data_IF_246997595563
#
_entry.id   IF_246997595563
#
_cell.length_a   1.000
_cell.length_b   1.000
_cell.length_c   1.000
_cell.angle_alpha   90.00
_cell.angle_beta   90.00
_cell.angle_gamma   90.00
#
_symmetry.space_group_name_H-M   'P 1'
#
loop_
_entity.id
_entity.type
_entity.pdbx_description
1 polymer ?
#
# COMPACT_ATOMS: atom_id res chain seq x y z
N UNK A 1 -5.66 -42.41 -3.39
CA UNK A 1 -5.13 -42.26 -2.01
C UNK A 1 -5.47 -41.31 -1.67
N UNK A 2 -6.63 -41.13 -0.91
CA UNK A 2 -6.69 -40.28 -0.16
C UNK A 2 -5.65 -39.87 0.83
N UNK A 3 -5.15 -38.49 0.95
CA UNK A 3 -4.52 -37.74 1.59
C UNK A 3 -4.89 -37.64 2.98
N UNK A 4 -4.97 -37.99 4.17
CA UNK A 4 -4.85 -37.96 5.40
C UNK A 4 -4.90 -36.58 6.03
N UNK A 5 -5.97 -36.75 6.97
CA UNK A 5 -6.11 -35.52 7.79
C UNK A 5 -4.34 -34.84 8.52
N UNK A 6 -3.03 -35.39 8.84
CA UNK A 6 -2.03 -35.12 9.13
C UNK A 6 -1.30 -34.34 8.04
N UNK A 7 -1.59 -34.93 6.69
CA UNK A 7 -0.97 -34.46 5.81
C UNK A 7 -1.38 -33.11 5.32
N UNK A 8 -3.28 -32.91 5.39
CA UNK A 8 -3.36 -31.85 5.30
C UNK A 8 -2.66 -30.95 6.54
N UNK A 9 -3.06 -30.59 7.71
CA UNK A 9 -2.56 -29.88 8.46
C UNK A 9 -1.38 -29.42 8.43
N UNK A 10 -0.19 -30.22 8.29
CA UNK A 10 1.13 -30.05 7.67
C UNK A 10 1.58 -29.20 6.70
N UNK A 11 0.40 -29.02 5.61
CA UNK A 11 0.27 -28.75 4.56
C UNK A 11 0.07 -26.79 5.02
N UNK A 12 -0.99 -27.08 5.68
CA UNK A 12 -1.86 -25.83 5.89
C UNK A 12 -0.42 -24.73 7.18
N UNK A 13 0.03 -25.34 7.42
CA UNK A 13 0.99 -24.92 8.98
C UNK A 13 2.60 -23.69 8.05
N UNK A 14 2.64 -25.21 6.86
CA UNK A 14 3.66 -24.79 6.11
C UNK A 14 3.80 -23.86 5.22
N UNK A 15 2.07 -23.87 5.15
CA UNK A 15 1.53 -22.64 4.26
C UNK A 15 1.84 -21.10 4.96
N UNK A 16 1.14 -21.43 6.08
CA UNK A 16 1.16 -20.30 7.06
C UNK A 16 2.43 -19.85 7.32
N UNK A 17 3.61 -20.51 7.91
CA UNK A 17 4.66 -20.25 8.10
C UNK A 17 5.82 -19.50 6.89
N UNK A 18 5.22 -20.40 5.91
CA UNK A 18 6.01 -19.62 4.87
C UNK A 18 5.65 -18.00 4.74
N UNK A 19 4.18 -17.81 5.08
CA UNK A 19 3.70 -16.26 4.81
C UNK A 19 4.08 -15.43 5.80
N UNK A 20 4.37 -15.95 7.13
CA UNK A 20 5.20 -14.97 8.18
C UNK A 20 6.15 -15.30 7.88
N UNK A 21 7.29 -15.95 7.50
CA UNK A 21 8.75 -15.73 7.33
C UNK A 21 8.74 -14.93 5.61
N UNK A 22 7.97 -14.60 4.77
CA UNK A 22 8.00 -13.46 4.14
C UNK A 22 7.47 -12.14 4.31
N UNK A 23 6.26 -12.27 5.48
CA UNK A 23 6.61 -10.58 6.18
C UNK A 23 7.70 -10.40 6.86
N UNK A 24 8.11 -11.47 8.11
CA UNK A 24 9.36 -10.73 8.61
C UNK A 24 10.36 -10.75 7.07
N UNK A 25 10.50 -11.77 6.32
CA UNK A 25 11.71 -11.28 5.63
C UNK A 25 11.30 -9.76 5.21
N UNK A 26 10.70 -9.13 4.80
CA UNK A 26 10.23 -8.23 4.43
C UNK A 26 10.67 -6.90 4.85
N UNK A 27 9.80 -6.89 6.36
CA UNK A 27 9.72 -5.81 7.57
C UNK A 27 11.62 -5.75 7.79
N UNK A 28 12.34 -6.95 7.87
CA UNK A 28 13.33 -7.18 8.30
C UNK A 28 14.55 -6.34 7.55
N UNK A 29 14.49 -6.54 6.41
CA UNK A 29 15.39 -5.57 5.11
C UNK A 29 14.86 -4.44 4.04
N UNK A 30 13.85 -3.91 5.03
CA UNK A 30 13.23 -2.85 4.38
C UNK A 30 12.57 -2.12 6.03
N UNK A 31 13.73 -1.24 6.52
CA UNK A 31 13.81 -0.60 7.66
C UNK A 31 12.99 0.94 7.64
N UNK A 32 12.69 1.22 6.27
CA UNK A 32 11.59 2.35 6.32
C UNK A 32 10.29 2.18 6.64
N UNK A 33 9.36 1.09 6.44
CA UNK A 33 8.46 0.52 6.16
C UNK A 33 7.64 0.32 7.23
N UNK A 34 8.25 0.43 8.48
CA UNK A 34 7.29 -0.08 9.72
C UNK A 34 6.74 1.62 10.43
N UNK A 35 7.86 2.17 10.03
CA UNK A 35 7.87 3.62 10.80
C UNK A 35 6.91 4.24 9.31
N UNK A 36 7.26 4.14 8.12
CA UNK A 36 5.87 4.42 7.18
C UNK A 36 4.41 4.11 7.68
N UNK A 37 4.20 3.12 7.70
CA UNK A 37 2.76 2.48 7.72
C UNK A 37 2.65 3.46 9.40
N UNK A 38 3.58 3.45 10.47
CA UNK A 38 2.64 4.24 11.65
C UNK A 38 2.60 5.46 11.44
N UNK A 39 3.55 6.35 10.16
CA UNK A 39 3.11 7.50 9.89
C UNK A 39 1.87 7.57 8.94
N UNK A 40 1.52 7.10 8.72
CA UNK A 40 0.00 7.01 7.87
C UNK A 40 -1.17 6.91 8.77
N UNK A 41 -0.82 6.02 9.76
CA UNK A 41 -1.97 5.42 10.61
C UNK A 41 -1.79 6.87 11.79
N UNK A 42 -0.89 7.20 12.05
CA UNK A 42 -1.04 8.70 12.42
C UNK A 42 -1.30 10.14 12.28
N UNK A 43 -1.05 10.04 10.59
CA UNK A 43 -1.65 10.99 9.80
C UNK A 43 -3.21 11.00 9.55
N UNK A 44 -3.73 9.70 9.22
CA UNK A 44 -5.55 9.81 9.49
C UNK A 44 -5.95 9.93 11.15
N UNK A 45 -4.72 9.72 11.86
CA UNK A 45 -5.72 9.91 13.14
C UNK A 45 -5.66 11.20 13.75
N UNK A 46 -4.66 11.83 13.29
CA UNK A 46 -4.46 13.17 13.79
C UNK A 46 -5.70 14.04 12.82
N UNK A 47 -5.80 14.12 11.65
CA UNK A 47 -6.73 14.37 11.15
C UNK A 47 -8.00 14.45 11.68
N UNK A 48 -8.41 13.37 12.47
CA UNK A 48 -10.19 13.37 13.16
C UNK A 48 -10.40 14.77 14.25
N UNK A 49 -10.07 16.12 13.10
CA UNK A 49 -11.66 16.56 13.36
C UNK A 49 -12.27 17.10 13.01
N UNK A 50 -13.41 16.80 13.87
CA UNK A 50 -15.00 16.47 13.38
C UNK A 50 -15.32 18.21 12.36
N UNK A 51 -15.14 17.43 11.46
CA UNK A 51 -16.11 18.54 10.30
C UNK A 51 -16.94 18.94 10.55
N UNK A 52 -16.70 20.58 11.31
CA UNK A 52 -17.42 21.54 11.39
C UNK A 52 -18.13 22.15 10.48
N UNK A 53 -17.46 21.91 9.28
CA UNK A 53 -18.34 22.61 7.70
C UNK A 53 -19.33 21.90 7.39
N UNK A 54 -19.58 20.34 7.65
CA UNK A 54 -21.12 20.35 7.42
C UNK A 54 -22.18 20.58 8.87
N UNK A 55 -21.80 21.03 9.91
CA UNK A 55 -22.63 22.05 10.91
C UNK A 55 -22.89 23.43 10.20
N UNK A 56 -21.72 24.01 9.82
CA UNK A 56 -22.11 25.28 8.91
C UNK A 56 -23.52 25.32 7.58
N UNK A 57 -22.79 24.07 6.83
CA UNK A 57 -23.56 24.18 5.51
C UNK A 57 -25.24 23.96 6.16
N UNK A 58 -25.37 22.95 7.45
CA UNK A 58 -27.06 23.03 7.64
C UNK A 58 -27.01 24.26 8.57
N UNK A 59 -26.27 25.02 9.13
CA UNK A 59 -26.97 26.41 9.67
C UNK A 59 -27.40 27.04 9.08
N UNK A 60 -26.62 26.87 7.86
CA UNK A 60 -27.40 28.02 6.56
C UNK A 60 -28.49 28.13 6.03
N UNK A 61 -28.93 26.76 5.94
CA UNK A 61 -30.29 25.86 5.70
C UNK A 61 -31.45 25.65 7.05
N UNK A 62 -30.79 25.78 7.96
CA UNK A 62 -31.20 25.30 9.02
C UNK A 62 -32.26 26.22 9.82
N UNK A 63 -33.60 25.80 9.80
CA UNK A 63 -34.71 26.54 10.64
C UNK A 63 -35.16 26.37 12.48
N UNK A 64 -34.40 27.19 13.39
CA UNK A 64 -34.03 26.52 14.88
C UNK A 64 -35.42 26.39 15.38
N UNK A 65 -36.38 26.06 14.19
CA UNK A 65 -37.72 25.52 15.18
C UNK A 65 -37.70 23.94 15.25
N UNK A 66 -36.82 23.52 14.47
CA UNK A 66 -37.15 21.98 13.90
C UNK A 66 -35.61 21.47 14.79
N UNK A 67 -35.50 21.99 15.64
CA UNK A 67 -34.75 21.53 16.72
C UNK A 67 -35.83 20.91 18.33
N UNK A 68 -36.81 21.70 18.09
CA UNK A 68 -38.06 21.60 19.27
C UNK A 68 -39.11 20.92 18.65
N UNK A 69 -38.79 20.13 17.57
CA UNK A 69 -39.92 18.71 16.78
C UNK A 69 -38.66 17.58 17.42
N UNK A 70 -39.13 16.68 18.01
CA UNK A 70 -38.45 15.38 18.16
C UNK A 70 -38.85 14.44 17.12
N UNK A 71 -39.87 14.55 16.12
CA UNK A 71 -39.58 13.90 15.11
C UNK A 71 -38.39 14.51 13.92
N UNK A 72 -38.37 15.48 13.62
CA UNK A 72 -37.25 16.39 13.23
C UNK A 72 -35.64 16.05 13.44
N UNK A 73 -35.55 15.71 14.77
CA UNK A 73 -34.23 15.72 15.71
C UNK A 73 -34.34 13.79 15.22
N UNK A 74 -34.91 13.35 15.52
CA UNK A 74 -34.88 11.52 15.13
C UNK A 74 -34.33 11.52 13.80
N UNK A 75 -34.84 12.03 12.77
CA UNK A 75 -34.71 12.24 11.33
C UNK A 75 -33.67 12.54 11.04
N UNK A 76 -32.76 13.59 11.51
CA UNK A 76 -31.55 13.94 11.46
C UNK A 76 -30.34 13.61 12.13
N UNK A 77 -30.93 13.00 13.59
CA UNK A 77 -29.88 11.93 13.25
C UNK A 77 -29.83 10.42 12.52
N UNK A 78 -30.54 10.19 12.17
CA UNK A 78 -30.96 8.85 11.06
C UNK A 78 -30.41 9.01 9.97
N UNK A 79 -29.87 10.33 9.71
CA UNK A 79 -29.56 11.06 8.33
C UNK A 79 -27.88 11.03 8.34
N UNK A 80 -27.17 11.00 9.35
CA UNK A 80 -25.85 10.96 9.68
C UNK A 80 -25.37 12.46 9.56
N UNK A 81 -26.08 13.03 9.71
CA UNK A 81 -25.69 14.88 9.70
C UNK A 81 -25.15 15.00 10.39
N UNK A 82 -24.67 14.45 11.21
CA UNK A 82 -23.42 14.79 12.68
C UNK A 82 -22.61 13.65 12.63
N UNK A 83 -22.22 12.64 11.57
CA UNK A 83 -21.50 11.96 11.40
C UNK A 83 -19.92 12.84 10.98
N UNK A 84 -18.55 12.66 11.70
CA UNK A 84 -17.67 13.22 11.17
C UNK A 84 -17.64 12.99 9.88
N UNK A 85 -17.33 13.47 8.77
CA UNK A 85 -16.40 13.25 7.10
C UNK A 85 -15.74 13.13 7.48
N UNK A 86 -14.63 12.54 6.82
CA UNK A 86 -13.09 12.18 6.97
C UNK A 86 -12.95 13.60 6.05
N UNK A 87 -11.74 14.01 6.32
CA UNK A 87 -10.95 15.44 5.38
C UNK A 87 -10.61 14.64 4.30
N UNK A 88 -10.04 15.61 3.27
CA UNK A 88 -9.43 15.19 1.94
C UNK A 88 -7.80 14.82 2.17
N UNK A 89 -7.73 15.12 3.40
CA UNK A 89 -6.28 15.05 3.91
C UNK A 89 -6.31 13.45 4.24
N UNK A 90 -7.44 12.97 5.39
CA UNK A 90 -7.79 11.85 5.74
C UNK A 90 -7.83 10.71 4.76
N UNK A 91 -8.44 10.92 4.03
CA UNK A 91 -8.88 10.65 2.98
C UNK A 91 -7.50 10.12 2.08
N UNK A 92 -6.75 10.68 1.82
CA UNK A 92 -5.29 10.74 1.38
C UNK A 92 -4.56 9.53 2.05
N UNK A 93 -4.39 9.63 3.22
CA UNK A 93 -3.91 8.79 4.55
C UNK A 93 -4.15 7.96 4.18
N UNK A 94 -5.29 7.74 4.50
CA UNK A 94 -6.50 6.34 4.53
C UNK A 94 -5.97 5.40 3.16
N UNK A 95 -5.54 6.45 1.67
CA UNK A 95 -5.51 5.47 0.60
C UNK A 95 -4.21 5.07 0.13
N UNK A 96 -3.12 5.53 1.01
CA UNK A 96 -1.89 5.67 1.02
C UNK A 96 -1.84 4.33 2.09
N UNK A 97 -2.39 4.19 3.40
CA UNK A 97 -1.93 2.78 4.27
C UNK A 97 -2.54 1.91 3.67
N UNK A 98 -3.90 1.79 2.96
CA UNK A 98 -4.26 0.94 2.22
C UNK A 98 -3.53 0.37 1.08
N UNK A 99 -3.22 1.09 0.51
CA UNK A 99 -2.08 0.65 -1.06
C UNK A 99 -1.17 0.12 -0.34
N UNK A 100 -0.52 0.46 0.83
CA UNK A 100 0.83 -0.04 1.56
C UNK A 100 0.49 -1.63 2.09
N UNK A 101 -0.49 -1.53 2.41
CA UNK A 101 -1.23 -2.83 3.03
C UNK A 101 -1.37 -4.04 1.91
N UNK A 102 -1.85 -2.95 0.85
CA UNK A 102 -2.40 -4.00 -0.45
C UNK A 102 -0.62 -4.27 -1.02
N UNK A 103 0.16 -3.83 -1.28
CA UNK A 103 1.12 -3.76 -1.74
C UNK A 103 2.42 -4.96 -0.77
N UNK A 104 2.29 -4.96 0.74
CA UNK A 104 2.71 -5.96 1.30
C UNK A 104 1.90 -7.54 1.01
N UNK A 105 1.04 -7.54 0.89
CA UNK A 105 -0.20 -8.61 1.20
C UNK A 105 0.25 -8.91 -0.47
N UNK A 106 -0.01 -8.61 -1.56
CA UNK A 106 0.08 -8.55 -3.20
C UNK A 106 1.50 -9.10 -2.93
N UNK A 107 2.51 -8.81 -2.40
CA UNK A 107 3.90 -9.24 -2.63
C UNK A 107 4.39 -10.28 -1.51
N UNK A 108 3.60 -10.95 -0.66
CA UNK A 108 3.46 -11.83 -0.03
C UNK A 108 3.16 -13.42 -0.57
N UNK A 109 1.84 -12.98 -0.69
CA UNK A 109 0.74 -13.57 -1.82
C UNK A 109 2.38 -13.97 -3.06
N UNK A 110 2.54 -13.59 -3.97
CA UNK A 110 3.76 -13.81 -4.77
C UNK A 110 4.45 -14.47 -4.77
N UNK A 111 5.42 -14.02 -3.56
CA UNK A 111 6.23 -14.41 -3.02
C UNK A 111 6.13 -16.20 -2.53
N UNK A 112 5.29 -16.50 -1.29
CA UNK A 112 4.82 -17.73 -0.98
C UNK A 112 4.35 -18.44 -2.47
N UNK A 113 3.63 -17.69 -3.45
CA UNK A 113 3.16 -18.71 -4.38
C UNK A 113 4.47 -19.75 -5.58
N UNK A 114 5.21 -18.44 -5.41
CA UNK A 114 6.44 -19.28 -6.09
C UNK A 114 7.18 -20.23 -5.68
N UNK A 115 7.31 -19.61 -3.82
CA UNK A 115 7.91 -20.87 -2.63
C UNK A 115 7.40 -22.22 -2.86
N UNK A 116 5.91 -21.72 -2.87
CA UNK A 116 5.19 -23.28 -2.30
C UNK A 116 4.62 -24.32 -3.23
N UNK A 117 3.84 -22.83 -4.53
CA UNK A 117 3.03 -23.64 -5.57
C UNK A 117 3.36 -24.92 -6.20
N UNK A 118 4.74 -25.26 -6.46
CA UNK A 118 5.05 -26.85 -7.53
C UNK A 118 5.27 -27.61 -6.38
N UNK A 119 5.35 -27.47 -5.04
CA UNK A 119 6.15 -28.11 -3.90
C UNK A 119 5.08 -28.22 -2.84
N UNK A 120 3.56 -28.05 -2.72
CA UNK A 120 2.48 -28.38 -1.84
C UNK A 120 1.47 -27.88 -2.42
N UNK A 121 0.69 -29.14 -3.07
CA UNK A 121 -0.56 -29.13 -4.28
C UNK A 121 -1.66 -28.48 -3.48
N UNK A 122 -1.83 -27.86 -2.16
CA UNK A 122 -2.56 -27.49 -1.40
C UNK A 122 -2.63 -26.22 -1.36
N UNK A 123 -1.62 -25.55 -2.00
CA UNK A 123 -1.23 -23.89 -2.04
C UNK A 123 -2.04 -23.04 -2.70
N UNK A 124 -2.99 -23.04 -3.90
CA UNK A 124 -3.76 -22.30 -4.53
C UNK A 124 -4.77 -22.38 -3.43
N UNK A 125 -5.14 -23.68 -3.31
CA UNK A 125 -6.35 -23.66 -2.61
C UNK A 125 -6.51 -22.54 -1.29
N UNK A 126 -5.67 -22.71 -0.54
CA UNK A 126 -4.84 -22.25 0.72
C UNK A 126 -5.18 -20.79 0.26
N UNK A 127 -4.35 -20.65 -0.89
CA UNK A 127 -4.32 -18.97 -1.33
C UNK A 127 -5.43 -18.76 -1.50
N UNK A 128 -6.61 -18.79 -1.95
CA UNK A 128 -7.99 -18.97 -2.47
C UNK A 128 -8.78 -18.58 -1.22
N UNK A 129 -8.73 -19.98 -0.36
CA UNK A 129 -9.54 -19.37 1.10
C UNK A 129 -9.06 -18.02 2.05
N UNK A 130 -7.62 -18.08 2.14
CA UNK A 130 -7.00 -16.61 2.73
C UNK A 130 -7.73 -15.42 1.62
N UNK A 131 -8.12 -15.71 0.75
CA UNK A 131 -8.53 -14.38 0.10
C UNK A 131 -9.63 -14.23 0.31
N UNK A 132 -10.68 -15.24 0.20
CA UNK A 132 -12.25 -15.00 0.88
C UNK A 132 -12.39 -15.39 2.29
N UNK A 133 -11.68 -15.40 2.73
CA UNK A 133 -11.44 -15.00 4.51
C UNK A 133 -11.72 -13.09 4.44
N UNK A 134 -10.58 -12.88 3.47
CA UNK A 134 -10.21 -11.20 3.91
C UNK A 134 -11.13 -10.59 2.95
N UNK A 135 -12.10 -10.85 2.04
CA UNK A 135 -13.06 -10.24 1.49
C UNK A 135 -14.40 -10.19 2.22
N UNK A 136 -14.32 -11.08 3.12
CA UNK A 136 -15.27 -10.84 3.96
C UNK A 136 -15.18 -10.26 5.58
N UNK A 137 -13.76 -10.20 5.81
CA UNK A 137 -13.38 -9.76 7.05
C UNK A 137 -13.52 -10.10 8.29
N UNK A 138 -12.59 -10.53 8.92
CA UNK A 138 -13.71 -10.87 10.30
C UNK A 138 -14.34 -10.34 11.52
N UNK A 139 -14.58 -10.49 12.36
CA UNK A 139 -15.78 -9.45 13.27
C UNK A 139 -14.45 -8.58 14.02
N UNK A 140 -13.26 -8.95 14.50
CA UNK A 140 -12.00 -8.15 14.59
C UNK A 140 -11.47 -6.49 13.83
N UNK A 141 -11.69 -7.00 12.08
CA UNK A 141 -11.48 -6.41 11.52
C UNK A 141 -12.71 -5.17 10.70
N UNK A 142 -14.24 -5.78 11.28
CA UNK A 142 -15.10 -5.06 11.07
C UNK A 142 -14.90 -4.49 12.66
N UNK A 143 -14.71 -4.00 13.56
CA UNK A 143 -15.11 -3.50 14.77
C UNK A 143 -13.91 -2.76 14.07
N UNK A 144 -12.89 -2.55 14.13
CA UNK A 144 -11.82 -2.00 14.06
C UNK A 144 -11.71 -0.95 12.92
N UNK A 145 -12.66 -1.50 11.48
CA UNK A 145 -12.96 -0.58 10.61
C UNK A 145 -14.11 0.17 11.03
N UNK A 146 -15.30 -0.06 12.04
CA UNK A 146 -15.68 0.93 12.83
C UNK A 146 -15.14 2.31 13.49
N UNK A 147 -14.41 1.38 14.09
CA UNK A 147 -13.59 2.39 15.61
C UNK A 147 -12.64 3.59 14.64
N UNK A 148 -11.67 3.35 13.26
CA UNK A 148 -10.70 3.15 13.21
C UNK A 148 -11.20 4.08 11.73
N UNK A 149 -12.19 3.77 10.76
CA UNK A 149 -12.59 4.25 9.63
C UNK A 149 -11.89 3.42 8.29
N UNK A 150 -10.51 2.57 9.09
CA UNK A 150 -10.00 1.43 8.17
C UNK A 150 -10.43 0.32 7.41
N UNK A 151 -10.90 0.39 6.16
CA UNK A 151 -11.60 -0.71 5.38
C UNK A 151 -10.44 -0.69 4.39
N UNK A 152 -10.22 -2.27 4.83
CA UNK A 152 -9.06 -2.50 3.93
C UNK A 152 -10.22 -3.58 2.98
N UNK A 153 -10.15 -2.81 1.51
CA UNK A 153 -10.27 -3.34 0.50
C UNK A 153 -9.57 -4.28 -0.20
N UNK A 154 -10.92 -5.18 -0.40
CA UNK A 154 -10.40 -6.39 -0.79
C UNK A 154 -10.01 -6.49 -2.09
N UNK A 155 -10.51 -5.46 -2.87
CA UNK A 155 -10.26 -5.21 -4.48
C UNK A 155 -8.76 -4.94 -4.66
N UNK A 156 -7.88 -3.88 -4.22
CA UNK A 156 -6.68 -3.55 -3.91
C UNK A 156 -5.32 -4.41 -3.83
N UNK A 157 -6.06 -5.26 -2.64
CA UNK A 157 -5.01 -6.59 -2.44
C UNK A 157 -5.13 -7.31 -3.90
N UNK A 158 -5.93 -7.77 -4.47
CA UNK A 158 -6.00 -8.45 -5.73
C UNK A 158 -5.31 -7.99 -7.04
N UNK A 159 -5.56 -6.39 -6.82
CA UNK A 159 -4.67 -5.74 -7.49
C UNK A 159 -3.24 -5.57 -7.63
N UNK A 160 -3.01 -5.22 -6.11
CA UNK A 160 -1.38 -5.30 -5.72
C UNK A 160 -1.08 -6.79 -6.27
N UNK A 161 -1.29 -8.02 -5.95
CA UNK A 161 -0.87 -9.56 -5.96
C UNK A 161 -0.70 -9.76 -8.03
N UNK A 162 -1.58 -9.29 -8.82
CA UNK A 162 -1.28 -9.12 -9.72
C UNK A 162 -0.42 -7.99 -10.90
N UNK A 163 -0.19 -6.70 -9.67
CA UNK A 163 1.01 -5.86 -10.15
C UNK A 163 2.24 -6.56 -9.95
N UNK A 164 2.60 -7.70 -9.01
CA UNK A 164 3.65 -8.40 -8.40
C UNK A 164 3.80 -9.33 -9.46
N UNK A 165 2.79 -10.48 -9.61
CA UNK A 165 3.29 -11.21 -10.30
C UNK A 165 3.61 -11.13 -11.54
N UNK A 166 3.41 -10.00 -12.69
CA UNK A 166 3.32 -9.05 -13.72
C UNK A 166 4.84 -8.44 -13.62
N UNK A 167 5.23 -7.96 -12.62
CA UNK A 167 6.24 -7.62 -12.39
C UNK A 167 7.22 -8.48 -12.34
N UNK A 168 7.27 -9.70 -11.70
CA UNK A 168 8.41 -10.96 -12.12
C UNK A 168 8.04 -11.22 -13.25
N UNK A 169 7.13 -11.49 -13.50
CA UNK A 169 7.15 -12.09 -15.43
C UNK A 169 8.23 -11.11 -16.25
N UNK A 170 8.21 -9.69 -16.16
CA UNK A 170 8.68 -9.48 -16.99
C UNK A 170 9.76 -8.41 -16.62
N UNK A 171 10.04 -8.35 -15.34
CA UNK A 171 11.59 -7.78 -14.93
C UNK A 171 12.13 -9.18 -13.88
N UNK A 172 11.63 -9.55 -13.56
CA UNK A 172 12.22 -11.05 -12.85
C UNK A 172 12.38 -10.39 -11.03
N UNK A 173 12.70 -11.25 -10.41
CA UNK A 173 12.63 -11.15 -9.01
C UNK A 173 13.63 -10.06 -8.42
N UNK A 174 14.49 -9.58 -8.91
CA UNK A 174 15.53 -8.97 -8.25
C UNK A 174 15.15 -7.87 -8.70
N UNK A 175 14.77 -7.54 -9.37
CA UNK A 175 14.22 -6.19 -10.03
C UNK A 175 12.58 -5.89 -9.18
N UNK A 176 11.81 -7.14 -9.45
CA UNK A 176 10.56 -7.42 -8.18
C UNK A 176 10.95 -6.51 -6.75
N UNK A 177 11.76 -6.90 -5.95
CA UNK A 177 12.53 -6.78 -4.68
C UNK A 177 13.09 -5.94 -4.46
N UNK A 178 13.53 -5.07 -5.67
CA UNK A 178 14.29 -3.99 -5.91
C UNK A 178 12.95 -2.84 -5.02
N UNK A 179 12.00 -2.91 -5.95
CA UNK A 179 10.87 -1.90 -5.89
C UNK A 179 10.95 -1.37 -4.00
N UNK A 180 11.29 -2.09 -3.09
CA UNK A 180 11.65 -1.63 -1.56
C UNK A 180 12.81 -1.17 -1.40
N UNK A 181 13.17 -0.85 -2.15
CA UNK A 181 14.51 -0.29 -1.78
C UNK A 181 14.22 0.97 -0.77
N UNK A 182 13.22 1.83 -1.50
CA UNK A 182 12.80 3.22 -1.00
C UNK A 182 11.14 3.45 -1.76
N UNK A 183 10.74 4.09 -0.40
CA UNK A 183 9.42 4.57 -0.65
C UNK A 183 9.05 5.16 -1.81
N UNK A 184 9.28 5.69 -2.35
CA UNK A 184 8.88 6.83 -3.59
C UNK A 184 9.20 5.78 -4.87
N UNK A 185 10.00 4.61 -4.53
CA UNK A 185 9.90 3.26 -5.68
C UNK A 185 8.69 2.49 -5.58
N UNK A 186 7.48 2.85 -4.83
CA UNK A 186 6.48 1.81 -4.40
C UNK A 186 5.34 2.31 -5.77
N UNK A 187 4.54 1.46 -6.21
CA UNK A 187 3.62 1.92 -6.72
C UNK A 187 2.65 2.21 -6.22
N UNK A 188 2.13 3.56 -6.75
CA UNK A 188 0.40 4.13 -6.31
C UNK A 188 -0.82 3.45 -6.17
N UNK A 189 -1.95 4.08 -6.25
CA UNK A 189 -3.02 3.17 -5.79
C UNK A 189 -3.73 3.50 -7.30
N UNK A 190 -3.31 4.43 -8.02
CA UNK A 190 -3.35 4.70 -9.86
C UNK A 190 -2.94 3.03 -10.63
N UNK A 191 -1.39 2.87 -9.88
CA UNK A 191 -0.52 1.52 -10.75
C UNK A 191 -1.13 0.60 -9.95
N UNK A 192 -2.25 0.19 -9.24
CA UNK A 192 -2.85 -1.03 -8.71
C UNK A 192 -3.96 -1.48 -10.04
N UNK A 193 -4.70 -0.31 -10.33
CA UNK A 193 -5.46 -0.15 -11.04
C UNK A 193 -4.86 -0.57 -12.87
N UNK A 194 -3.93 0.51 -13.03
CA UNK A 194 -3.19 0.38 -14.30
C UNK A 194 -1.80 -0.07 -13.84
N UNK A 195 -1.40 -1.45 -13.94
CA UNK A 195 0.03 -2.01 -13.63
C UNK A 195 1.13 -1.99 -14.88
N UNK A 196 0.75 -1.96 -16.25
CA UNK A 196 1.54 -2.10 -17.24
C UNK A 196 2.29 -0.62 -17.21
N UNK A 197 2.00 0.73 -17.18
CA UNK A 197 2.77 2.30 -17.00
C UNK A 197 3.81 2.09 -15.55
N UNK A 198 3.63 0.80 -14.92
CA UNK A 198 4.51 0.95 -13.67
C UNK A 198 5.59 0.29 -14.34
N UNK A 199 5.36 -0.68 -14.42
CA UNK A 199 6.29 -2.05 -15.24
C UNK A 199 7.25 -1.40 -15.82
N UNK A 200 6.49 -0.37 -16.90
CA UNK A 200 7.16 0.27 -18.25
C UNK A 200 8.30 1.04 -17.51
N UNK A 201 7.74 1.52 -16.61
CA UNK A 201 9.10 2.66 -15.90
C UNK A 201 9.71 1.91 -15.01
N UNK A 202 9.86 0.43 -14.56
CA UNK A 202 10.52 -0.43 -13.86
C UNK A 202 12.15 -0.64 -14.78
N UNK A 203 11.08 -1.14 -16.16
CA UNK A 203 11.89 -2.28 -16.95
C UNK A 203 12.73 -0.82 -18.08
N UNK A 204 12.12 0.19 -17.97
CA UNK A 204 12.87 1.08 -18.85
C UNK A 204 13.88 2.01 -18.11
N UNK A 205 14.11 1.86 -16.84
CA UNK A 205 14.91 2.07 -15.93
C UNK A 205 14.92 3.46 -16.08
N UNK A 206 14.86 4.73 -15.17
CA UNK A 206 14.54 5.85 -15.02
C UNK A 206 15.60 6.81 -16.28
N UNK A 207 15.39 6.65 -17.34
CA UNK A 207 15.66 7.38 -18.41
C UNK A 207 14.72 8.66 -18.96
N UNK A 208 13.52 9.09 -17.79
CA UNK A 208 13.22 10.26 -18.00
C UNK A 208 13.54 10.98 -16.90
N UNK A 209 14.56 11.71 -16.39
CA UNK A 209 14.67 12.09 -15.14
C UNK A 209 16.29 13.09 -15.10
N UNK A 210 17.20 12.36 -15.58
CA UNK A 210 18.66 13.07 -15.56
C UNK A 210 19.53 11.94 -16.56
N UNK A 211 20.07 12.68 -17.50
CA UNK A 211 21.30 11.86 -18.04
C UNK A 211 22.23 11.97 -17.18
N UNK A 212 22.40 10.79 -16.52
CA UNK A 212 23.38 10.94 -15.63
C UNK A 212 24.83 10.25 -16.15
N UNK A 213 25.09 10.12 -17.12
CA UNK A 213 26.18 10.09 -17.94
C UNK A 213 26.38 11.37 -18.74
N UNK A 214 25.46 12.45 -18.60
CA UNK A 214 26.02 13.61 -19.20
C UNK A 214 26.47 14.54 -17.80
N UNK A 215 25.66 14.09 -16.57
CA UNK A 215 26.01 15.25 -15.84
C UNK A 215 27.34 14.62 -15.12
N UNK A 216 27.84 13.26 -15.37
CA UNK A 216 29.16 12.85 -15.12
C UNK A 216 29.84 13.39 -15.98
N UNK A 217 29.98 13.25 -17.03
CA UNK A 217 30.98 13.78 -18.27
C UNK A 217 30.83 15.38 -18.66
N UNK A 218 29.97 16.56 -17.78
CA UNK A 218 30.25 17.64 -17.11
C UNK A 218 31.06 18.03 -16.40
N UNK A 219 30.83 17.15 -15.61
CA UNK A 219 31.78 16.87 -13.93
C UNK A 219 33.25 16.98 -14.17
N UNK A 220 33.38 15.58 -15.34
CA UNK A 220 34.69 15.52 -15.63
C UNK A 220 35.48 16.51 -16.20
N UNK A 221 34.44 17.21 -17.26
CA UNK A 221 34.82 18.75 -18.08
C UNK A 221 35.46 19.42 -16.94
N UNK A 222 34.72 19.90 -16.58
CA UNK A 222 35.16 20.97 -14.98
C UNK A 222 36.77 20.64 -14.40
N UNK A 223 36.50 19.67 -14.15
CA UNK A 223 37.99 18.60 -13.95
C UNK A 223 39.24 18.83 -13.95
N UNK A 224 39.01 18.91 -15.99
CA UNK A 224 39.87 18.89 -17.20
C UNK A 224 40.62 20.70 -17.47
N UNK A 225 39.71 21.41 -16.89
CA UNK A 225 39.73 22.92 -17.69
C UNK A 225 40.49 23.68 -16.35
N UNK A 226 41.40 23.29 -16.41
CA UNK A 226 42.46 24.34 -15.41
C UNK A 226 44.34 23.96 -15.91
N UNK A 227 44.44 24.98 -17.22
CA UNK A 227 45.65 25.02 -17.89
C UNK A 227 46.51 26.16 -17.14
N UNK A 228 47.38 25.51 -16.59
CA UNK A 228 48.85 26.29 -16.80
C UNK A 228 48.99 27.46 -16.35
N UNK A 229 48.90 28.15 -14.68
CA UNK A 229 49.70 28.87 -14.35
C UNK A 229 51.47 28.63 -15.36
N UNK A 230 51.57 29.63 -15.58
CA UNK A 230 52.67 29.95 -16.56
C UNK A 230 54.10 30.16 -15.38
N UNK A 231 55.09 30.19 -15.85
CA UNK A 231 56.14 30.44 -15.40
C UNK A 231 56.70 31.51 -14.62
N UNK A 232 56.45 31.67 -13.18
CA UNK A 232 57.22 33.34 -12.39
C UNK A 232 59.00 33.07 -12.05
N UNK A 233 59.26 33.82 -13.43
CA UNK A 233 60.70 34.34 -13.30
C UNK A 233 61.39 35.05 -11.87
N UNK A 234 62.57 34.36 -11.53
CA UNK A 234 63.00 34.79 -10.06
C UNK A 234 64.81 34.47 -10.53
#
# INVERSE_FOLDING_TARGET
LSKGPEQTRSEILTFLAAREAAHHRLFRHVPWLASQLLSAVESYARGMKIDMSGIEELAQGFNPASLADPAAMEQLLTQGVFEPKATPEQTAALERLETMLALIEGWVQTVVTAALGDRIPGTAALSEMLRRRRATGGPAEQTFATLVGLELRPRKMREAAVLWERLTEAAGVDARDAVWQHPDLLPGSADLDEPAGFIDRIIGGDTSGVDIDAALAEFEKSDSEDPDAGPVDS
#
